data_IF_655097780700
#
_entry.id   IF_655097780700
#
_cell.length_a   1.000
_cell.length_b   1.000
_cell.length_c   1.000
_cell.angle_alpha   90.00
_cell.angle_beta   90.00
_cell.angle_gamma   90.00
#
_symmetry.space_group_name_H-M   'P 1'
#
loop_
_entity.id
_entity.type
_entity.pdbx_description
1 polymer ?
#
# COMPACT_ATOMS: atom_id res chain seq x y z
N UNK A 1 22.73 -32.83 -37.43
CA UNK A 1 23.54 -31.56 -37.22
C UNK A 1 24.15 -31.13 -38.28
N UNK A 2 23.66 -30.26 -38.98
CA UNK A 2 23.78 -28.78 -38.00
C UNK A 2 22.33 -28.05 -38.40
N UNK A 3 21.64 -27.21 -37.53
CA UNK A 3 22.37 -26.26 -36.72
C UNK A 3 22.19 -25.02 -37.02
N UNK A 4 21.06 -24.16 -36.75
CA UNK A 4 20.84 -22.58 -36.12
C UNK A 4 19.67 -22.15 -36.31
N UNK A 5 19.52 -21.92 -34.93
CA UNK A 5 18.87 -21.21 -33.79
C UNK A 5 17.72 -19.73 -34.60
N UNK A 6 16.96 -19.53 -33.28
CA UNK A 6 16.16 -19.18 -34.23
C UNK A 6 15.47 -17.40 -34.56
N UNK A 7 14.32 -17.36 -35.22
CA UNK A 7 14.34 -16.24 -35.90
C UNK A 7 13.67 -15.11 -34.58
N UNK A 8 14.16 -14.07 -34.36
CA UNK A 8 13.64 -13.34 -33.55
C UNK A 8 12.27 -12.09 -33.99
N UNK A 9 12.02 -11.53 -33.22
CA UNK A 9 10.97 -10.57 -33.38
C UNK A 9 9.94 -10.30 -33.93
N UNK A 10 8.62 -10.34 -33.38
CA UNK A 10 8.09 -9.20 -33.13
C UNK A 10 6.80 -9.26 -32.07
N UNK A 11 6.51 -8.12 -31.29
CA UNK A 11 5.36 -7.82 -30.74
C UNK A 11 4.13 -8.69 -29.77
N UNK A 12 4.04 -8.17 -28.69
CA UNK A 12 2.90 -7.44 -27.43
C UNK A 12 2.11 -8.26 -27.62
N UNK A 13 1.78 -8.88 -26.50
CA UNK A 13 0.58 -9.37 -26.01
C UNK A 13 0.46 -9.88 -24.72
N UNK A 14 0.88 -8.92 -23.64
CA UNK A 14 1.09 -8.99 -22.41
C UNK A 14 -0.40 -8.47 -21.91
N UNK A 15 -1.46 -8.99 -22.85
CA UNK A 15 -2.81 -8.51 -22.18
C UNK A 15 -3.11 -8.96 -20.91
N UNK A 16 -3.51 -7.86 -20.09
CA UNK A 16 -4.11 -8.35 -19.26
C UNK A 16 -3.51 -9.47 -17.87
N UNK A 17 -2.82 -9.05 -17.29
CA UNK A 17 -2.52 -9.30 -15.49
C UNK A 17 -4.52 -9.04 -15.62
N UNK A 18 -5.22 -9.88 -15.64
CA UNK A 18 -6.25 -10.23 -15.16
C UNK A 18 -6.26 -10.64 -13.43
N UNK A 19 -5.81 -9.70 -12.76
CA UNK A 19 -5.70 -9.98 -11.58
C UNK A 19 -7.06 -9.97 -10.47
N UNK A 20 -7.28 -11.39 -10.75
CA UNK A 20 -8.29 -12.58 -9.70
C UNK A 20 -7.48 -12.58 -8.81
N UNK A 21 -7.66 -11.46 -7.80
CA UNK A 21 -7.54 -11.16 -6.56
C UNK A 21 -8.79 -12.06 -5.94
N UNK A 22 -9.01 -13.50 -6.27
CA UNK A 22 -9.58 -13.97 -5.26
C UNK A 22 -9.06 -14.55 -4.13
N UNK A 23 -8.80 -13.76 -2.94
CA UNK A 23 -7.78 -14.22 -2.03
C UNK A 23 -9.30 -12.89 -0.80
N UNK A 24 -9.68 -13.49 -0.02
CA UNK A 24 -10.80 -13.31 0.83
C UNK A 24 -10.75 -11.92 1.86
N UNK A 25 -11.40 -10.92 0.81
CA UNK A 25 -11.91 -9.89 1.72
C UNK A 25 -11.82 -9.56 2.88
N UNK A 26 -10.69 -9.38 3.73
CA UNK A 26 -10.29 -8.09 4.74
C UNK A 26 -10.93 -6.96 4.49
N UNK A 27 -11.51 -6.07 5.22
CA UNK A 27 -12.07 -5.24 5.07
C UNK A 27 -11.13 -4.00 4.95
N UNK A 28 -10.25 -3.86 3.97
CA UNK A 28 -8.86 -3.40 4.15
C UNK A 28 -8.57 -2.90 2.80
N UNK A 29 -9.81 -3.17 1.61
CA UNK A 29 -10.18 -2.72 0.35
C UNK A 29 -9.93 -1.20 -0.18
N UNK A 30 -10.73 -0.77 1.04
CA UNK A 30 -11.85 0.59 0.32
C UNK A 30 -11.09 1.70 1.19
N UNK A 31 -9.26 1.78 0.71
CA UNK A 31 -8.36 3.08 1.16
C UNK A 31 -7.81 3.33 0.23
N UNK A 32 -8.72 3.73 -0.91
CA UNK A 32 -7.74 4.61 -2.15
C UNK A 32 -6.60 5.61 -1.57
N UNK A 33 -5.03 5.74 -2.45
CA UNK A 33 -4.37 7.08 -2.18
C UNK A 33 -4.54 8.22 -1.71
N UNK A 34 -6.17 8.43 -2.01
CA UNK A 34 -6.49 10.52 -1.88
C UNK A 34 -6.49 9.82 -0.57
N UNK A 35 -7.52 8.85 -0.40
CA UNK A 35 -8.04 8.48 1.25
C UNK A 35 -7.37 8.21 2.13
N UNK A 36 -6.11 7.79 1.73
CA UNK A 36 -5.12 7.65 2.86
C UNK A 36 -4.47 9.13 2.95
N UNK A 37 -3.97 9.50 1.91
CA UNK A 37 -3.31 10.91 2.24
C UNK A 37 -4.21 12.09 2.99
N UNK A 38 -5.65 12.11 2.71
CA UNK A 38 -6.38 12.84 3.95
C UNK A 38 -6.47 12.50 5.13
N UNK A 39 -6.72 10.84 4.88
CA UNK A 39 -6.49 10.57 6.63
C UNK A 39 -5.16 10.58 7.33
N UNK A 40 -4.16 10.94 6.65
CA UNK A 40 -2.97 10.75 7.19
C UNK A 40 -2.65 12.23 7.86
N UNK A 41 -3.53 13.82 7.45
CA UNK A 41 -3.12 14.77 7.50
C UNK A 41 -4.15 14.54 9.03
N UNK A 42 -5.51 14.48 8.40
CA UNK A 42 -6.54 14.26 9.68
C UNK A 42 -5.61 13.75 11.30
N UNK A 43 -4.89 12.76 10.69
CA UNK A 43 -4.01 11.69 12.19
C UNK A 43 -2.97 12.91 12.82
N UNK A 44 -2.28 13.42 11.54
CA UNK A 44 -1.07 14.65 11.63
C UNK A 44 -1.64 15.84 12.41
N UNK A 45 -3.20 15.90 11.95
CA UNK A 45 -3.58 17.15 12.82
C UNK A 45 -3.83 16.78 14.41
N UNK A 46 -4.31 15.82 14.30
CA UNK A 46 -4.24 14.67 15.96
C UNK A 46 -3.38 14.27 16.08
N UNK A 47 -1.96 14.40 16.23
CA UNK A 47 -0.65 14.34 17.23
C UNK A 47 -0.35 12.66 16.81
N UNK A 48 -1.69 11.38 16.33
CA UNK A 48 -1.82 10.73 16.10
C UNK A 48 -0.01 10.04 15.25
N UNK A 49 0.15 10.89 14.01
CA UNK A 49 1.59 10.89 12.86
C UNK A 49 2.28 11.86 13.22
N UNK A 50 3.52 11.56 13.16
CA UNK A 50 4.19 12.38 13.28
C UNK A 50 5.58 12.22 11.94
N UNK A 51 5.13 12.70 11.07
CA UNK A 51 6.55 13.02 9.86
C UNK A 51 7.61 13.31 9.99
N UNK A 52 8.28 12.49 9.48
CA UNK A 52 9.62 12.80 9.55
C UNK A 52 10.55 12.75 8.33
N UNK A 53 10.45 13.93 7.57
CA UNK A 53 10.81 14.18 6.22
C UNK A 53 12.64 14.02 5.97
N UNK A 54 13.17 13.77 6.82
CA UNK A 54 14.48 13.29 6.75
C UNK A 54 14.18 11.75 5.88
N UNK A 55 13.45 11.38 6.47
CA UNK A 55 14.21 9.41 6.27
C UNK A 55 12.90 9.42 5.26
N UNK A 56 11.86 10.42 4.83
CA UNK A 56 10.75 10.31 4.09
C UNK A 56 9.33 9.16 4.50
N UNK A 57 9.57 9.01 6.30
CA UNK A 57 8.51 7.91 6.72
C UNK A 57 7.48 8.91 7.32
N UNK A 58 6.34 8.27 7.74
CA UNK A 58 5.27 7.99 8.91
C UNK A 58 5.96 7.33 9.84
N UNK A 59 5.63 8.21 11.18
CA UNK A 59 5.64 7.57 12.53
C UNK A 59 4.42 7.35 13.03
N UNK A 60 3.43 6.45 13.14
CA UNK A 60 2.86 6.07 14.26
C UNK A 60 2.74 6.52 15.42
N UNK A 61 2.49 7.34 16.13
CA UNK A 61 3.07 7.39 17.66
C UNK A 61 2.27 6.35 18.42
N UNK A 62 1.43 6.00 18.70
CA UNK A 62 0.60 5.39 19.50
C UNK A 62 1.35 4.23 19.57
N UNK A 63 1.94 3.24 18.17
CA UNK A 63 2.32 1.82 18.17
C UNK A 63 3.88 2.05 18.04
N UNK A 64 4.68 3.07 17.80
CA UNK A 64 5.95 3.68 17.57
C UNK A 64 6.36 3.05 16.10
N UNK A 65 5.40 2.70 15.32
CA UNK A 65 5.92 2.10 13.93
C UNK A 65 6.12 3.03 13.10
N UNK A 66 6.87 2.99 11.68
CA UNK A 66 7.83 3.95 10.94
C UNK A 66 6.69 3.14 9.31
N UNK A 67 6.07 3.98 9.10
CA UNK A 67 5.32 3.54 7.55
C UNK A 67 6.13 4.75 6.25
N UNK A 68 6.73 4.33 5.14
CA UNK A 68 7.20 4.79 3.89
C UNK A 68 5.72 5.26 2.80
N UNK A 69 4.73 4.66 3.19
CA UNK A 69 3.68 4.57 2.86
C UNK A 69 2.24 5.14 3.35
N UNK A 70 2.09 6.59 2.82
CA UNK A 70 0.27 7.04 3.72
C UNK A 70 -0.79 5.65 3.62
N UNK A 71 -0.35 4.99 2.37
CA UNK A 71 -1.67 3.57 2.10
C UNK A 71 -1.50 2.29 3.36
N UNK A 72 -0.41 2.21 3.40
CA UNK A 72 0.06 1.24 4.11
C UNK A 72 -0.14 1.82 6.27
N UNK A 73 -0.19 3.12 6.39
CA UNK A 73 -0.28 3.83 7.88
C UNK A 73 -1.99 3.70 7.71
N UNK A 74 -2.43 4.19 6.89
CA UNK A 74 -3.95 4.18 7.02
C UNK A 74 -4.76 2.74 7.12
N UNK A 75 -4.44 2.01 6.51
CA UNK A 75 -4.95 0.49 6.53
C UNK A 75 -4.28 0.09 8.31
N UNK A 76 -3.11 0.27 8.46
CA UNK A 76 -2.66 -0.33 10.10
C UNK A 76 -3.43 0.49 10.81
N UNK A 77 -3.81 1.89 10.77
CA UNK A 77 -4.42 2.83 11.72
C UNK A 77 -5.99 2.31 11.75
N UNK A 78 -6.76 1.95 10.69
CA UNK A 78 -7.76 1.37 10.39
C UNK A 78 -7.97 0.04 11.44
N UNK A 79 -7.21 -1.02 11.73
CA UNK A 79 -6.73 -2.34 12.21
C UNK A 79 -6.35 -2.40 13.58
N UNK A 80 -5.76 -1.45 13.69
CA UNK A 80 -5.41 -0.76 15.47
C UNK A 80 -6.28 -0.59 15.98
N UNK A 81 -7.15 0.58 15.41
CA UNK A 81 -8.28 0.95 16.35
C UNK A 81 -9.51 -0.02 16.55
N UNK A 82 -9.89 -0.92 15.54
CA UNK A 82 -11.05 -1.75 15.18
C UNK A 82 -10.47 -2.49 16.62
N UNK A 83 -9.28 -3.22 17.23
CA UNK A 83 -8.44 -4.09 17.87
C UNK A 83 -8.81 -3.70 19.84
N UNK A 84 -8.71 -1.96 19.40
CA UNK A 84 -8.57 -1.59 20.50
C UNK A 84 -10.58 -0.99 21.40
N UNK A 85 -11.14 -0.46 20.46
CA UNK A 85 -13.08 -0.49 20.90
C UNK A 85 -13.59 -1.60 20.92
N UNK A 86 -13.19 -2.47 21.22
CA UNK A 86 -13.85 -3.92 21.51
C UNK A 86 -13.83 -4.36 23.10
#
# INVERSE_FOLDING_TARGET
>A
MPGSDPHDDTSADYEQFAQDRDAASVDTADIDDTTAQNLVSDLVDADVVTPVPEDQVLIHEPSGTAFDSSTQLAVFHRGWTAGRDA
#
